data_IF_531837645657
#
_entry.id   IF_531837645657
#
_cell.length_a   1.000
_cell.length_b   1.000
_cell.length_c   1.000
_cell.angle_alpha   90.00
_cell.angle_beta   90.00
_cell.angle_gamma   90.00
#
_symmetry.space_group_name_H-M   'P 1'
#
loop_
_entity.id
_entity.type
_entity.pdbx_description
1 polymer ?
#
# COMPACT_ATOMS: atom_id res chain seq x y z
N UNK A 1 -54.65 -25.66 -28.00
CA UNK A 1 -54.65 -24.40 -28.25
C UNK A 1 -53.89 -23.47 -27.74
N UNK A 2 -52.18 -23.28 -28.74
CA UNK A 2 -51.02 -22.70 -28.63
C UNK A 2 -51.43 -21.25 -29.43
N UNK A 3 -51.43 -20.37 -28.18
CA UNK A 3 -51.63 -19.29 -27.71
C UNK A 3 -50.11 -18.26 -28.37
N UNK A 4 -50.38 -17.85 -29.42
CA UNK A 4 -49.45 -17.05 -30.41
C UNK A 4 -49.18 -15.52 -29.50
N UNK A 5 -47.53 -15.62 -29.33
CA UNK A 5 -47.24 -15.04 -28.86
C UNK A 5 -47.16 -13.64 -29.84
N UNK A 6 -47.62 -12.76 -28.90
CA UNK A 6 -48.10 -11.37 -30.17
C UNK A 6 -46.99 -11.50 -31.09
N UNK A 7 -47.05 -10.40 -31.78
CA UNK A 7 -45.45 -9.67 -32.85
C UNK A 7 -44.78 -9.01 -32.11
N UNK A 8 -45.07 -8.18 -31.23
CA UNK A 8 -45.10 -7.33 -29.99
C UNK A 8 -43.90 -8.20 -29.04
N UNK A 9 -44.21 -9.05 -28.53
CA UNK A 9 -43.57 -9.78 -27.28
C UNK A 9 -41.99 -10.70 -28.30
N UNK A 10 -42.28 -10.96 -29.58
CA UNK A 10 -41.05 -11.53 -30.01
C UNK A 10 -40.05 -10.36 -30.50
N UNK A 11 -40.42 -9.26 -31.07
CA UNK A 11 -39.89 -8.05 -31.19
C UNK A 11 -38.87 -7.60 -30.03
N UNK A 12 -39.82 -7.36 -28.79
CA UNK A 12 -39.16 -7.27 -27.50
C UNK A 12 -37.99 -8.33 -27.15
N UNK A 13 -38.07 -9.77 -27.28
CA UNK A 13 -37.58 -10.37 -27.04
C UNK A 13 -36.43 -10.66 -27.51
N UNK A 14 -35.83 -10.32 -28.86
CA UNK A 14 -35.14 -10.07 -29.59
C UNK A 14 -34.54 -8.73 -29.28
N UNK A 15 -34.83 -7.57 -29.00
CA UNK A 15 -34.17 -6.78 -28.94
C UNK A 15 -33.06 -6.61 -27.50
N UNK A 16 -34.04 -7.32 -26.73
CA UNK A 16 -33.13 -7.66 -25.19
C UNK A 16 -32.26 -8.49 -25.52
N UNK A 17 -32.40 -9.49 -26.67
CA UNK A 17 -31.01 -10.56 -26.88
C UNK A 17 -30.18 -9.58 -27.40
N UNK A 18 -30.46 -8.99 -28.93
CA UNK A 18 -29.06 -8.27 -29.73
C UNK A 18 -29.03 -7.13 -28.17
N UNK A 19 -29.59 -6.57 -27.52
CA UNK A 19 -29.05 -5.99 -26.46
C UNK A 19 -27.53 -6.18 -25.47
N UNK A 20 -27.91 -8.04 -24.83
CA UNK A 20 -27.35 -8.76 -24.35
C UNK A 20 -25.73 -8.71 -25.14
N UNK A 21 -25.83 -9.15 -26.68
CA UNK A 21 -25.37 -9.67 -27.16
C UNK A 21 -23.80 -8.60 -27.49
N UNK A 22 -24.46 -7.39 -27.96
CA UNK A 22 -23.78 -6.11 -28.00
C UNK A 22 -23.41 -5.78 -26.88
N UNK A 23 -24.13 -5.80 -25.42
CA UNK A 23 -22.93 -5.48 -24.16
C UNK A 23 -21.62 -6.65 -24.06
N UNK A 24 -21.90 -7.50 -24.39
CA UNK A 24 -20.88 -8.69 -24.51
C UNK A 24 -19.96 -8.78 -25.03
N UNK A 25 -20.01 -8.19 -26.26
CA UNK A 25 -19.28 -7.82 -27.44
C UNK A 25 -18.41 -6.84 -26.77
N UNK A 26 -19.11 -5.67 -26.32
CA UNK A 26 -18.32 -4.46 -25.95
C UNK A 26 -17.69 -4.91 -24.57
N UNK A 27 -18.07 -5.36 -23.66
CA UNK A 27 -17.35 -6.03 -22.16
C UNK A 27 -16.19 -7.05 -22.82
N UNK A 28 -16.47 -8.06 -24.34
CA UNK A 28 -15.40 -8.85 -24.50
C UNK A 28 -14.26 -7.79 -25.28
N UNK A 29 -14.55 -6.70 -26.07
CA UNK A 29 -13.61 -6.22 -26.83
C UNK A 29 -12.69 -5.10 -26.05
N UNK A 30 -13.21 -4.36 -24.82
CA UNK A 30 -12.73 -4.23 -23.99
C UNK A 30 -12.00 -4.40 -23.25
N UNK A 31 -12.28 -5.92 -22.86
CA UNK A 31 -11.09 -6.78 -21.97
C UNK A 31 -10.33 -7.06 -23.18
N UNK A 32 -10.24 -7.36 -24.30
CA UNK A 32 -9.07 -7.77 -25.36
C UNK A 32 -8.66 -6.11 -25.43
N UNK A 33 -9.00 -5.53 -25.83
CA UNK A 33 -8.14 -3.88 -25.73
C UNK A 33 -7.06 -3.46 -24.62
N UNK A 34 -7.84 -3.77 -23.13
CA UNK A 34 -7.25 -3.90 -22.01
C UNK A 34 -6.18 -4.48 -21.77
N UNK A 35 -6.30 -5.80 -22.23
CA UNK A 35 -5.38 -6.82 -21.88
C UNK A 35 -4.48 -6.82 -22.84
N UNK A 36 -4.49 -6.83 -24.19
CA UNK A 36 -3.36 -6.33 -24.82
C UNK A 36 -2.83 -4.83 -25.34
N UNK A 37 -3.29 -4.03 -24.68
CA UNK A 37 -2.61 -2.53 -24.36
C UNK A 37 -1.18 -2.49 -24.07
N UNK A 38 0.00 -2.43 -25.29
CA UNK A 38 1.20 -2.40 -25.18
C UNK A 38 1.46 -1.07 -24.07
N UNK A 39 2.49 -1.58 -23.14
CA UNK A 39 3.24 -0.19 -22.91
C UNK A 39 3.61 0.51 -23.59
N UNK A 40 3.34 2.13 -23.33
CA UNK A 40 3.72 2.92 -24.46
C UNK A 40 5.08 2.88 -24.69
N UNK A 41 6.05 2.89 -25.98
CA UNK A 41 6.90 2.98 -26.30
C UNK A 41 8.15 3.63 -25.56
N UNK A 42 9.65 3.45 -25.34
CA UNK A 42 10.16 4.21 -24.70
C UNK A 42 9.85 5.80 -25.28
N UNK A 43 10.18 6.79 -24.28
CA UNK A 43 9.62 8.10 -24.38
C UNK A 43 11.00 8.80 -24.25
N UNK A 44 11.10 9.77 -24.27
CA UNK A 44 12.29 11.05 -24.38
C UNK A 44 11.62 12.59 -23.30
N UNK A 45 11.82 12.29 -22.04
CA UNK A 45 10.99 13.69 -21.62
C UNK A 45 12.27 14.59 -21.68
N UNK A 46 11.23 15.62 -22.66
CA UNK A 46 12.18 17.14 -22.33
C UNK A 46 10.96 18.42 -22.44
N UNK A 47 11.48 18.88 -20.93
CA UNK A 47 10.42 19.35 -20.60
C UNK A 47 11.13 20.47 -19.61
N UNK A 48 10.40 21.89 -19.12
CA UNK A 48 10.87 23.08 -17.70
C UNK A 48 10.68 22.26 -16.48
N UNK A 49 10.38 20.80 -16.08
CA UNK A 49 10.52 20.07 -15.20
C UNK A 49 11.47 19.16 -14.78
N UNK A 50 13.08 18.95 -16.32
CA UNK A 50 13.67 18.36 -15.93
C UNK A 50 14.76 19.46 -16.31
N UNK A 51 15.83 19.33 -15.52
CA UNK A 51 16.76 20.07 -16.30
C UNK A 51 17.74 19.84 -17.67
N UNK A 52 17.89 18.56 -17.85
CA UNK A 52 18.48 17.95 -18.91
C UNK A 52 17.17 17.07 -19.57
N UNK A 53 17.14 16.51 -20.77
CA UNK A 53 16.40 15.38 -21.41
C UNK A 53 16.57 14.60 -21.23
N UNK A 54 15.96 13.58 -20.46
CA UNK A 54 15.64 12.39 -19.57
C UNK A 54 14.99 11.31 -20.81
N UNK A 55 16.40 9.85 -21.14
CA UNK A 55 15.17 8.67 -21.76
C UNK A 55 14.80 7.84 -20.47
N UNK A 56 13.44 7.48 -21.22
CA UNK A 56 13.11 6.34 -20.31
C UNK A 56 12.75 5.05 -21.21
N UNK A 57 13.62 4.06 -21.31
CA UNK A 57 13.12 3.12 -22.34
C UNK A 57 11.99 2.24 -21.74
N UNK A 58 11.61 1.14 -22.49
CA UNK A 58 10.81 0.48 -21.73
C UNK A 58 11.25 -1.53 -22.27
N UNK A 59 11.80 -2.03 -21.76
CA UNK A 59 11.85 -3.63 -22.10
C UNK A 59 10.47 -4.25 -22.74
N UNK A 60 10.58 -5.64 -23.01
CA UNK A 60 9.45 -5.91 -23.36
C UNK A 60 8.31 -6.76 -22.42
N UNK A 61 9.03 -6.47 -21.39
CA UNK A 61 7.70 -6.78 -19.96
C UNK A 61 7.19 -5.66 -19.34
N UNK A 62 7.88 -4.17 -19.81
CA UNK A 62 7.22 -2.75 -19.80
C UNK A 62 8.05 -2.18 -18.20
N UNK A 63 9.38 -2.99 -18.28
CA UNK A 63 9.93 -2.31 -17.29
C UNK A 63 10.88 -0.94 -17.53
N UNK A 64 10.61 -0.17 -17.21
CA UNK A 64 11.32 1.12 -17.12
C UNK A 64 12.85 1.19 -17.09
N UNK A 65 13.50 1.48 -17.93
CA UNK A 65 14.85 1.63 -18.04
C UNK A 65 15.20 3.41 -17.91
N UNK A 66 15.08 4.00 -16.61
CA UNK A 66 15.81 5.66 -16.69
C UNK A 66 16.90 6.10 -16.87
N UNK A 67 17.00 7.01 -17.69
CA UNK A 67 18.91 7.40 -17.63
C UNK A 67 18.67 9.09 -17.83
N UNK A 68 19.20 9.35 -16.72
CA UNK A 68 19.18 10.78 -16.73
C UNK A 68 20.71 10.96 -16.47
N UNK A 69 20.51 12.54 -16.86
CA UNK A 69 21.66 13.46 -16.34
C UNK A 69 22.13 14.41 -14.84
N UNK A 70 20.59 14.11 -14.33
CA UNK A 70 21.13 14.91 -13.07
C UNK A 70 20.59 13.16 -12.12
N UNK A 71 19.98 13.61 -10.84
CA UNK A 71 19.68 12.74 -9.68
C UNK A 71 18.20 13.13 -9.72
N UNK A 72 17.89 14.74 -9.39
CA UNK A 72 16.92 14.83 -9.45
C UNK A 72 15.87 14.82 -10.88
N UNK A 73 16.47 14.88 -11.80
CA UNK A 73 16.18 14.58 -13.28
C UNK A 73 15.25 13.08 -12.93
N UNK A 74 15.81 12.29 -12.66
CA UNK A 74 16.09 10.62 -12.36
C UNK A 74 15.09 10.51 -11.68
N UNK A 75 14.68 10.72 -10.42
CA UNK A 75 13.50 10.88 -9.45
C UNK A 75 12.73 11.63 -10.22
N UNK A 76 12.26 12.41 -10.88
CA UNK A 76 11.29 13.05 -11.88
C UNK A 76 10.99 11.95 -12.83
N UNK A 77 11.72 11.51 -14.00
CA UNK A 77 11.14 10.21 -14.21
C UNK A 77 10.28 9.13 -13.84
N UNK A 78 11.23 9.15 -12.45
CA UNK A 78 10.40 7.98 -11.68
C UNK A 78 9.09 7.98 -11.46
N UNK A 79 8.89 9.41 -10.88
CA UNK A 79 7.63 9.94 -10.44
C UNK A 79 6.48 10.17 -11.62
N UNK A 80 6.90 10.44 -13.10
CA UNK A 80 6.23 10.18 -14.18
C UNK A 80 5.87 8.90 -14.89
N UNK A 81 7.01 7.97 -14.40
CA UNK A 81 6.83 6.79 -14.91
C UNK A 81 5.98 5.55 -14.19
N UNK A 82 5.26 5.80 -12.51
CA UNK A 82 4.90 5.43 -11.33
C UNK A 82 3.57 5.75 -11.98
N UNK A 83 3.32 7.66 -11.96
CA UNK A 83 2.21 7.70 -12.75
C UNK A 83 1.62 7.15 -13.95
N UNK A 84 2.51 7.35 -14.85
CA UNK A 84 2.35 6.69 -16.19
C UNK A 84 1.26 5.12 -16.09
N UNK A 85 2.00 4.31 -15.62
CA UNK A 85 1.79 3.29 -15.04
C UNK A 85 0.45 2.39 -14.12
N UNK A 86 0.65 3.89 -12.97
CA UNK A 86 -0.05 3.27 -11.65
C UNK A 86 -1.05 4.14 -11.39
N UNK A 87 -0.66 5.41 -11.65
CA UNK A 87 -1.98 6.93 -10.50
C UNK A 87 -3.26 6.46 -10.11
N UNK A 88 -3.87 5.38 -10.42
CA UNK A 88 -5.00 5.44 -10.17
C UNK A 88 -4.96 4.70 -8.65
N UNK A 89 -3.86 3.37 -8.62
CA UNK A 89 -3.57 2.66 -7.37
C UNK A 89 -2.59 3.89 -6.51
N UNK A 90 -1.84 4.66 -6.95
CA UNK A 90 -1.73 5.50 -6.36
C UNK A 90 -2.51 6.81 -5.29
N UNK A 91 -3.22 7.14 -6.39
CA UNK A 91 -4.44 7.98 -5.92
C UNK A 91 -5.31 7.36 -5.13
N UNK A 92 -5.59 5.92 -5.62
CA UNK A 92 -6.36 4.96 -3.74
C UNK A 92 -4.94 4.85 -2.46
N UNK A 93 -4.44 4.48 -2.72
CA UNK A 93 -3.48 4.13 -1.50
C UNK A 93 -3.15 5.23 -0.77
N UNK A 94 -3.19 7.25 -1.54
CA UNK A 94 -3.03 8.19 -0.71
C UNK A 94 -4.42 8.29 0.05
N UNK A 95 -5.88 7.99 -0.72
CA UNK A 95 -7.10 8.51 -0.25
C UNK A 95 -7.22 7.41 1.04
N UNK A 96 -6.60 5.57 0.97
CA UNK A 96 -6.70 5.66 2.11
C UNK A 96 -6.32 6.04 3.34
N UNK A 97 -4.83 5.89 3.14
CA UNK A 97 -3.80 6.63 3.83
C UNK A 97 -4.86 8.33 4.97
N UNK A 98 -5.16 9.06 3.80
CA UNK A 98 -5.85 10.15 4.56
C UNK A 98 -7.35 10.29 4.51
N UNK A 99 -7.71 8.82 4.59
CA UNK A 99 -9.27 8.55 4.87
C UNK A 99 -10.27 9.59 3.93
N UNK A 100 -9.97 8.87 2.66
CA UNK A 100 -11.02 9.85 1.60
C UNK A 100 -11.22 9.17 0.72
N UNK A 101 -12.12 8.06 1.11
CA UNK A 101 -12.46 7.00 -0.32
C UNK A 101 -13.73 7.76 -0.42
N UNK A 102 -14.68 7.74 0.75
CA UNK A 102 -15.97 8.59 0.36
C UNK A 102 -16.45 9.17 -0.32
N UNK A 103 -15.30 9.94 -0.30
CA UNK A 103 -15.20 10.75 -1.93
C UNK A 103 -15.61 10.41 -3.17
N UNK A 104 -14.93 8.89 -3.15
CA UNK A 104 -14.96 8.33 -4.69
C UNK A 104 -15.67 7.03 -4.90
N UNK A 105 -16.31 6.23 -3.47
CA UNK A 105 -17.12 5.27 -3.46
C UNK A 105 -18.38 5.58 -2.83
N UNK A 106 -18.59 6.63 -2.22
CA UNK A 106 -19.98 6.63 -1.59
C UNK A 106 -20.08 6.41 -0.05
N UNK A 107 -20.87 6.69 0.19
CA UNK A 107 -21.22 6.49 2.58
C UNK A 107 -20.82 5.41 2.32
N UNK A 108 -21.01 4.32 2.46
CA UNK A 108 -20.49 2.90 2.61
C UNK A 108 -18.64 2.63 3.07
N UNK A 109 -18.12 3.45 2.49
CA UNK A 109 -17.12 3.66 2.88
C UNK A 109 -16.38 5.23 4.11
N UNK A 110 -18.18 5.78 4.51
CA UNK A 110 -17.51 6.53 5.92
C UNK A 110 -16.81 5.62 6.49
N UNK A 111 -17.25 4.63 6.96
CA UNK A 111 -16.49 4.22 8.02
C UNK A 111 -15.04 3.96 8.28
N UNK A 112 -14.52 3.43 7.01
CA UNK A 112 -12.97 3.19 6.96
C UNK A 112 -12.76 4.81 6.63
N UNK A 113 -13.01 5.50 6.09
CA UNK A 113 -12.61 6.88 6.17
C UNK A 113 -12.30 7.42 7.23
N UNK A 114 -13.60 7.07 8.52
CA UNK A 114 -13.22 7.50 10.12
C UNK A 114 -12.23 6.71 10.66
N UNK A 115 -11.78 5.32 10.49
CA UNK A 115 -10.81 4.24 10.98
C UNK A 115 -10.01 4.87 10.33
N UNK A 116 -9.46 5.17 9.08
CA UNK A 116 -8.20 5.69 8.70
C UNK A 116 -7.82 7.06 9.07
N UNK A 117 -8.66 7.76 9.52
CA UNK A 117 -8.49 9.46 10.34
C UNK A 117 -8.28 9.28 11.87
N UNK A 118 -8.28 8.26 12.11
CA UNK A 118 -8.00 7.82 13.65
C UNK A 118 -6.63 7.57 13.45
N UNK A 119 -6.22 7.16 12.82
CA UNK A 119 -4.80 6.94 12.47
C UNK A 119 -3.82 7.87 12.04
N UNK A 120 -4.72 9.03 12.02
CA UNK A 120 -3.67 10.30 11.54
C UNK A 120 -2.80 10.40 10.16
N UNK A 121 -2.64 9.28 9.56
CA UNK A 121 -1.32 8.62 8.71
C UNK A 121 -0.74 10.27 8.09
N UNK A 122 -1.93 10.57 7.60
CA UNK A 122 -1.95 11.46 6.59
C UNK A 122 -1.13 13.27 7.07
N UNK A 123 -2.31 13.25 8.70
CA UNK A 123 -1.84 14.38 9.30
C UNK A 123 -0.23 14.60 9.78
N UNK A 124 -0.12 12.87 10.20
CA UNK A 124 1.45 12.86 10.76
C UNK A 124 2.61 13.01 9.56
N UNK A 125 2.42 12.76 7.55
CA UNK A 125 3.01 12.78 6.84
C UNK A 125 3.03 14.01 6.88
N UNK A 126 2.23 15.27 7.05
CA UNK A 126 2.05 16.39 6.88
C UNK A 126 3.10 16.95 7.90
N UNK A 127 2.42 16.51 8.92
CA UNK A 127 2.78 17.33 9.85
C UNK A 127 4.09 17.30 10.76
N UNK A 128 4.90 15.84 10.95
CA UNK A 128 5.86 15.71 11.79
C UNK A 128 6.96 15.08 10.67
N UNK A 129 6.35 14.52 9.79
CA UNK A 129 7.36 13.31 8.94
C UNK A 129 8.07 14.72 7.74
N UNK A 130 7.44 15.03 7.00
CA UNK A 130 7.84 15.86 6.15
C UNK A 130 8.90 17.15 6.59
N UNK A 131 8.22 17.67 7.65
CA UNK A 131 9.13 18.69 8.16
C UNK A 131 10.44 18.39 8.81
N UNK A 132 10.49 17.01 9.70
CA UNK A 132 11.64 16.31 10.36
C UNK A 132 12.47 15.74 9.02
N UNK A 133 12.58 15.99 8.13
CA UNK A 133 13.43 15.14 6.87
C UNK A 133 14.47 15.95 6.49
N UNK A 134 15.80 15.55 6.11
CA UNK A 134 16.71 16.37 5.25
C UNK A 134 16.49 17.01 4.47
N UNK A 135 17.22 17.57 3.98
CA UNK A 135 16.85 18.67 3.09
C UNK A 135 17.37 17.63 1.91
N UNK A 136 18.05 16.63 1.69
CA UNK A 136 17.99 15.70 0.62
C UNK A 136 16.93 14.74 0.32
N UNK A 137 16.49 14.22 1.31
CA UNK A 137 15.61 13.43 0.68
C UNK A 137 14.14 14.19 0.90
N UNK A 138 13.79 15.73 1.16
CA UNK A 138 13.11 16.87 0.70
C UNK A 138 13.12 17.32 -0.85
N UNK A 139 14.41 16.88 -1.31
CA UNK A 139 15.10 17.49 -2.81
C UNK A 139 14.26 15.59 -3.12
N UNK A 140 14.67 14.78 -3.08
CA UNK A 140 14.16 13.62 -3.68
C UNK A 140 12.39 13.68 -3.70
N UNK A 141 11.84 14.03 -2.79
CA UNK A 141 10.52 14.09 -2.70
C UNK A 141 10.01 14.67 -3.71
N UNK A 142 10.18 16.23 -3.65
CA UNK A 142 10.09 17.33 -4.80
C UNK A 142 10.24 16.76 -6.09
N UNK A 143 10.83 16.21 -6.54
CA UNK A 143 11.28 15.75 -7.84
C UNK A 143 11.06 14.78 -8.28
N UNK A 144 10.50 13.86 -7.59
CA UNK A 144 9.44 12.98 -8.01
C UNK A 144 8.03 13.24 -7.81
N UNK A 145 7.58 14.54 -6.87
CA UNK A 145 6.22 14.85 -7.17
C UNK A 145 6.32 15.54 -8.12
N UNK A 146 7.04 16.56 -8.71
CA UNK A 146 7.55 17.30 -9.93
C UNK A 146 6.84 16.11 -10.98
N UNK A 147 7.41 15.15 -11.17
CA UNK A 147 7.36 14.17 -12.47
C UNK A 147 5.65 13.53 -12.28
N UNK A 148 5.28 13.36 -11.16
CA UNK A 148 3.66 12.31 -10.64
C UNK A 148 2.83 13.79 -11.59
N UNK A 149 3.44 15.16 -10.80
CA UNK A 149 1.91 16.07 -11.30
C UNK A 149 2.21 16.25 -12.79
N UNK A 150 3.61 16.24 -13.27
CA UNK A 150 3.59 16.52 -14.96
C UNK A 150 2.93 15.36 -15.74
N UNK A 151 2.94 14.48 -15.38
CA UNK A 151 2.23 13.62 -15.80
C UNK A 151 0.86 13.82 -15.69
N UNK A 152 0.50 14.07 -14.16
CA UNK A 152 -1.46 14.23 -14.45
C UNK A 152 -1.72 16.02 -15.37
N UNK A 153 -1.04 16.49 -15.01
CA UNK A 153 -1.30 17.39 -16.62
C UNK A 153 -0.80 17.49 -17.63
N UNK A 154 -0.14 16.73 -18.11
CA UNK A 154 -0.08 16.19 -19.29
C UNK A 154 -1.15 15.31 -19.99
N UNK A 155 -1.92 14.28 -19.29
CA UNK A 155 -2.61 13.40 -19.44
C UNK A 155 -4.12 13.87 -18.76
N UNK A 156 -4.41 15.01 -18.21
CA UNK A 156 -5.91 15.42 -17.74
C UNK A 156 -7.19 15.06 -18.67
N UNK A 157 -6.66 14.61 -20.14
CA UNK A 157 -7.91 14.47 -20.94
C UNK A 157 -7.60 12.72 -21.16
N UNK A 158 -6.76 12.33 -20.95
CA UNK A 158 -6.67 10.71 -20.98
C UNK A 158 -5.87 10.18 -20.14
N UNK A 159 -6.72 10.53 -18.72
CA UNK A 159 -6.42 9.46 -17.57
C UNK A 159 -7.28 7.85 -17.80
N UNK A 160 -6.30 7.18 -16.68
CA UNK A 160 -6.82 5.66 -16.25
C UNK A 160 -7.94 5.36 -16.01
N UNK A 161 -8.69 4.42 -16.53
CA UNK A 161 -10.05 4.40 -16.74
C UNK A 161 -11.28 4.84 -15.63
N UNK A 162 -10.82 4.25 -14.92
CA UNK A 162 -11.41 4.67 -13.04
C UNK A 162 -11.47 5.69 -13.20
N UNK A 163 -11.14 6.57 -13.22
CA UNK A 163 -11.11 8.29 -13.09
C UNK A 163 -12.39 8.89 -13.96
N UNK A 164 -12.02 8.14 -14.79
CA UNK A 164 -13.91 8.56 -15.72
C UNK A 164 -15.07 7.56 -15.46
N UNK A 165 -14.31 6.78 -14.73
CA UNK A 165 -15.74 5.53 -14.46
C UNK A 165 -16.39 5.98 -13.02
N UNK A 166 -15.68 6.54 -12.10
CA UNK A 166 -15.87 7.07 -11.02
C UNK A 166 -16.15 8.36 -10.93
N UNK A 167 -16.13 9.34 -12.06
CA UNK A 167 -16.64 10.40 -12.53
C UNK A 167 -15.75 11.53 -11.75
N UNK A 168 -14.28 11.48 -11.26
CA UNK A 168 -13.72 12.13 -10.99
C UNK A 168 -12.03 12.48 -11.70
N UNK A 169 -10.97 13.61 -10.66
CA UNK A 169 -10.08 13.55 -11.53
C UNK A 169 -8.92 13.93 -10.27
N UNK A 170 -7.99 13.38 -10.47
CA UNK A 170 -6.81 12.88 -9.55
C UNK A 170 -6.66 15.02 -9.17
N UNK A 171 -6.32 15.09 -7.65
CA UNK A 171 -5.59 16.22 -6.82
C UNK A 171 -4.40 16.31 -7.65
N UNK A 172 -3.36 17.55 -7.80
CA UNK A 172 -2.12 17.47 -7.09
C UNK A 172 -1.52 16.76 -6.49
N UNK A 173 -0.64 15.50 -6.62
CA UNK A 173 0.30 14.96 -6.32
C UNK A 173 1.43 15.88 -4.80
N UNK A 174 0.91 15.56 -3.56
CA UNK A 174 1.69 16.14 -2.65
C UNK A 174 3.04 15.25 -2.68
N UNK A 175 4.32 15.81 -1.44
CA UNK A 175 5.56 15.21 -1.21
C UNK A 175 5.02 14.21 -0.17
N UNK A 176 4.06 15.15 0.60
CA UNK A 176 3.52 14.28 1.82
C UNK A 176 3.18 12.70 1.47
N UNK A 177 2.39 13.09 0.26
CA UNK A 177 1.53 11.83 -0.37
C UNK A 177 2.40 10.37 -0.23
N UNK A 178 3.80 10.51 -0.57
CA UNK A 178 4.80 9.56 -0.62
C UNK A 178 5.08 9.31 0.50
N UNK A 179 4.92 10.03 1.98
CA UNK A 179 5.35 10.07 3.48
C UNK A 179 3.79 8.74 3.73
N UNK A 180 2.88 9.59 3.16
CA UNK A 180 1.93 8.63 4.15
C UNK A 180 1.30 7.36 3.23
N UNK A 181 1.60 7.15 2.48
CA UNK A 181 1.51 5.78 1.45
C UNK A 181 2.57 4.64 2.09
N UNK A 182 3.91 5.44 2.72
CA UNK A 182 4.59 4.76 3.57
C UNK A 182 4.37 4.27 4.62
N UNK A 183 3.39 5.31 5.75
CA UNK A 183 2.96 5.06 6.71
C UNK A 183 1.61 3.91 6.44
N UNK A 184 1.16 3.80 5.69
CA UNK A 184 -0.16 2.89 5.48
C UNK A 184 0.83 1.74 4.89
N UNK A 185 1.64 1.62 3.93
CA UNK A 185 2.03 0.20 4.16
C UNK A 185 3.19 -0.24 5.35
N UNK A 186 3.54 0.78 6.26
CA UNK A 186 3.62 -0.12 7.80
C UNK A 186 2.77 -0.38 8.43
N UNK A 187 1.49 0.37 8.42
CA UNK A 187 0.38 -0.42 8.77
C UNK A 187 -0.22 -1.37 8.34
N UNK A 188 -0.50 -1.85 7.14
CA UNK A 188 -0.71 -2.92 6.88
C UNK A 188 0.08 -4.03 6.76
N UNK A 189 1.94 -4.15 7.35
CA UNK A 189 2.78 -4.70 7.73
C UNK A 189 2.32 -5.32 9.25
N UNK A 190 1.60 -3.87 9.77
CA UNK A 190 1.77 -4.36 11.92
C UNK A 190 0.64 -5.53 11.77
N UNK A 191 0.85 -7.04 12.06
CA UNK A 191 0.43 -7.46 12.99
C UNK A 191 -0.31 -7.87 14.54
N UNK A 192 0.99 -6.70 15.11
CA UNK A 192 0.31 -6.71 16.51
C UNK A 192 -0.80 -5.74 16.14
N UNK A 193 -1.40 -4.95 15.71
CA UNK A 193 -2.49 -4.16 15.69
C UNK A 193 -3.48 -5.32 15.60
N UNK A 194 -3.41 -6.40 14.65
CA UNK A 194 -5.16 -7.05 14.93
C UNK A 194 -4.75 -8.02 15.29
N UNK A 195 -3.05 -9.23 15.67
CA UNK A 195 -3.52 -9.97 16.26
C UNK A 195 -3.75 -10.01 18.06
N UNK A 196 -3.16 -8.80 19.07
CA UNK A 196 -3.61 -8.86 19.93
C UNK A 196 -4.81 -7.98 20.76
N UNK A 197 -5.48 -7.65 19.22
CA UNK A 197 -7.55 -7.61 19.49
C UNK A 197 -8.39 -8.63 19.77
N UNK A 198 -7.37 -9.67 18.32
CA UNK A 198 -8.09 -11.17 18.46
C UNK A 198 -7.45 -11.77 19.85
N UNK A 199 -6.16 -11.78 20.39
CA UNK A 199 -5.78 -13.10 21.49
C UNK A 199 -6.64 -12.09 22.46
N UNK A 200 -6.79 -10.79 22.78
CA UNK A 200 -7.26 -10.13 24.04
C UNK A 200 -9.12 -10.60 23.79
N UNK A 201 -9.44 -10.38 22.87
CA UNK A 201 -11.03 -10.97 23.06
C UNK A 201 -10.81 -12.25 23.10
N UNK A 202 -10.26 -13.57 22.85
CA UNK A 202 -10.53 -14.54 23.13
C UNK A 202 -10.24 -15.03 24.92
N UNK A 203 -9.17 -14.20 25.21
CA UNK A 203 -8.36 -14.07 26.65
C UNK A 203 -10.09 -13.89 27.39
N UNK A 204 -10.41 -12.88 27.03
CA UNK A 204 -11.73 -12.47 27.45
C UNK A 204 -12.65 -13.52 27.89
N UNK A 205 -13.08 -13.86 26.69
CA UNK A 205 -14.13 -14.96 26.52
C UNK A 205 -14.06 -16.62 27.22
N UNK A 206 -12.71 -16.89 26.91
CA UNK A 206 -12.23 -18.19 27.43
C UNK A 206 -11.10 -18.18 28.51
N UNK A 207 -10.68 -16.58 28.65
CA UNK A 207 -9.26 -17.11 29.84
C UNK A 207 -8.22 -16.74 29.12
N UNK A 208 -7.30 -16.45 30.08
CA UNK A 208 -5.57 -15.98 29.34
C UNK A 208 -5.22 -17.13 29.50
N UNK A 209 -5.24 -17.95 30.03
CA UNK A 209 -4.11 -19.34 30.00
C UNK A 209 -4.83 -20.27 28.28
N UNK A 210 -5.93 -20.39 28.52
CA UNK A 210 -6.41 -20.74 26.87
C UNK A 210 -6.13 -19.96 26.08
N UNK A 211 -6.19 -18.76 25.92
CA UNK A 211 -5.82 -18.16 24.80
C UNK A 211 -4.07 -18.23 24.62
N UNK A 212 -3.78 -17.84 25.46
CA UNK A 212 -2.40 -18.28 25.27
C UNK A 212 -1.50 -20.00 24.95
N UNK A 213 -2.58 -20.87 25.18
CA UNK A 213 -2.42 -21.96 24.40
C UNK A 213 -2.20 -22.37 23.47
N UNK A 214 -3.27 -21.13 22.29
CA UNK A 214 -3.24 -20.95 20.76
C UNK A 214 -1.53 -20.25 20.58
N UNK A 215 -0.55 -19.71 21.11
CA UNK A 215 -0.08 -18.95 20.75
C UNK A 215 1.76 -20.17 20.44
N UNK A 216 2.53 -20.11 19.54
CA UNK A 216 3.63 -21.31 19.67
C UNK A 216 4.20 -20.59 20.18
N UNK A 217 5.05 -21.65 21.65
CA UNK A 217 6.05 -21.10 22.03
C UNK A 217 7.48 -20.68 21.57
N UNK A 218 8.21 -19.47 22.13
CA UNK A 218 9.40 -19.50 21.44
C UNK A 218 10.35 -20.10 22.27
N UNK A 219 11.50 -21.03 21.82
CA UNK A 219 11.68 -21.87 22.91
C UNK A 219 12.94 -20.45 23.67
N UNK A 220 13.05 -21.47 24.70
CA UNK A 220 13.66 -20.40 26.05
C UNK A 220 15.23 -20.67 25.80
N UNK A 221 15.86 -21.24 24.71
CA UNK A 221 17.12 -21.52 24.35
C UNK A 221 17.54 -20.35 23.12
N UNK A 222 16.15 -20.16 22.43
CA UNK A 222 16.71 -19.29 21.30
C UNK A 222 17.10 -17.59 21.67
N UNK A 223 17.96 -17.27 20.60
CA UNK A 223 18.30 -15.87 20.96
C UNK A 223 17.19 -14.78 21.36
N UNK A 224 17.05 -13.95 22.01
CA UNK A 224 16.38 -12.74 22.03
C UNK A 224 16.95 -11.78 21.94
N UNK A 225 16.53 -10.33 21.28
CA UNK A 225 16.92 -9.06 21.19
C UNK A 225 17.05 -8.41 22.40
N UNK A 226 15.91 -8.55 22.84
CA UNK A 226 15.14 -8.21 24.44
C UNK A 226 15.89 -8.95 25.30
N UNK A 227 16.57 -8.62 26.56
CA UNK A 227 16.59 -9.35 27.58
C UNK A 227 15.04 -9.90 28.16
N UNK A 228 15.28 -11.19 28.68
CA UNK A 228 13.59 -11.36 29.26
C UNK A 228 13.01 -10.48 29.88
N UNK A 229 11.95 -10.03 29.53
CA UNK A 229 10.79 -8.77 30.57
C UNK A 229 10.49 -8.92 31.84
N UNK A 230 11.01 -8.31 32.50
CA UNK A 230 11.44 -7.86 33.87
C UNK A 230 10.29 -7.74 34.89
N UNK A 231 8.86 -8.22 34.32
CA UNK A 231 7.74 -7.67 34.96
C UNK A 231 6.52 -8.85 34.40
N UNK A 232 6.40 -10.39 35.09
CA UNK A 232 5.20 -10.97 35.10
C UNK A 232 3.81 -10.64 35.38
N UNK A 233 3.95 -9.29 36.24
CA UNK A 233 2.73 -8.96 36.89
C UNK A 233 2.26 -7.90 35.87
N UNK A 234 1.20 -8.82 34.76
CA UNK A 234 0.23 -7.65 34.13
C UNK A 234 -0.99 -8.39 33.47
N UNK A 235 -1.35 -9.60 34.49
CA UNK A 235 -2.25 -10.36 33.98
C UNK A 235 -3.41 -10.40 35.09
N UNK A 236 -4.11 -8.68 35.45
CA UNK A 236 -4.82 -8.76 36.20
C UNK A 236 -6.19 -8.51 35.56
N UNK A 237 -7.16 -10.07 35.42
CA UNK A 237 -8.09 -9.77 34.99
C UNK A 237 -9.34 -8.57 35.21
N UNK A 238 -9.41 -7.90 33.74
CA UNK A 238 -10.42 -7.17 33.52
C UNK A 238 -12.06 -7.79 32.93
N UNK A 239 -12.76 -8.54 34.31
CA UNK A 239 -13.46 -9.25 33.82
C UNK A 239 -14.50 -8.27 33.25
N UNK A 240 -15.25 -8.32 32.28
CA UNK A 240 -16.54 -8.08 31.80
C UNK A 240 -16.55 -6.36 31.28
N UNK A 241 -17.25 -6.13 30.41
CA UNK A 241 -17.16 -4.88 29.52
C UNK A 241 -15.89 -4.90 28.60
N UNK A 242 -15.05 -5.44 28.71
CA UNK A 242 -13.74 -5.44 27.49
C UNK A 242 -14.48 -6.44 26.20
N UNK A 243 -14.57 -7.71 26.19
CA UNK A 243 -14.86 -8.03 25.48
C UNK A 243 -16.02 -7.78 24.05
N UNK A 244 -17.00 -6.57 24.60
CA UNK A 244 -17.58 -6.19 23.29
C UNK A 244 -16.84 -4.74 22.90
N UNK A 245 -15.57 -4.40 23.60
CA UNK A 245 -14.84 -3.03 23.06
C UNK A 245 -13.62 -3.97 22.26
N UNK A 246 -13.03 -4.91 22.48
CA UNK A 246 -12.64 -5.63 21.78
C UNK A 246 -13.04 -6.20 20.24
N UNK A 247 -14.55 -6.76 20.38
CA UNK A 247 -15.35 -7.31 19.45
C UNK A 247 -15.58 -6.00 18.48
N UNK A 248 -15.98 -4.81 18.80
CA UNK A 248 -16.17 -4.05 18.31
C UNK A 248 -15.08 -3.38 17.05
N UNK A 249 -13.50 -2.87 18.15
CA UNK A 249 -12.18 -2.75 17.20
C UNK A 249 -12.13 -3.62 16.49
N UNK A 250 -11.73 -5.04 16.53
CA UNK A 250 -12.39 -6.01 15.59
C UNK A 250 -13.08 -6.28 14.32
N UNK A 251 -14.17 -5.48 15.10
CA UNK A 251 -15.44 -5.28 13.36
C UNK A 251 -14.97 -4.28 12.91
N UNK A 252 -14.49 -3.06 13.02
CA UNK A 252 -14.20 -2.11 12.59
C UNK A 252 -13.25 -2.04 11.68
N UNK A 253 -12.14 -2.66 12.16
CA UNK A 253 -10.82 -3.32 11.82
C UNK A 253 -10.86 -4.17 10.64
N UNK A 254 -11.85 -5.11 10.82
CA UNK A 254 -12.37 -6.20 9.62
C UNK A 254 -13.08 -5.22 8.41
N UNK A 255 -13.83 -4.93 8.67
CA UNK A 255 -14.76 -4.18 7.96
C UNK A 255 -13.74 -3.21 6.90
N UNK A 256 -12.76 -2.20 7.64
CA UNK A 256 -11.68 -1.78 6.98
C UNK A 256 -11.16 -1.90 6.55
N UNK A 257 -10.22 -2.76 6.76
CA UNK A 257 -9.02 -4.16 6.03
C UNK A 257 -9.72 -4.18 4.29
N UNK A 258 -11.06 -4.79 4.92
CA UNK A 258 -12.02 -6.18 3.58
C UNK A 258 -12.35 -4.84 2.78
N UNK A 259 -12.63 -3.83 3.01
CA UNK A 259 -12.72 -2.61 1.56
C UNK A 259 -11.97 -2.14 1.02
N UNK A 260 -10.54 -1.75 1.52
CA UNK A 260 -8.99 -1.69 1.30
C UNK A 260 -8.62 -2.56 0.51
N UNK A 261 -8.80 -4.09 0.35
CA UNK A 261 -7.76 -5.36 -0.17
C UNK A 261 -6.77 -5.27 1.07
N UNK A 262 -6.89 -5.48 2.15
CA UNK A 262 -5.56 -5.54 3.16
C UNK A 262 -6.41 -6.85 3.65
N UNK A 263 -5.49 -8.20 3.59
CA UNK A 263 -5.49 -9.65 3.87
C UNK A 263 -4.44 -10.00 4.86
N UNK A 264 -5.07 -10.92 6.22
CA UNK A 264 -4.79 -11.17 6.96
C UNK A 264 -3.99 -12.29 7.17
N UNK A 265 -3.76 -13.11 5.86
CA UNK A 265 -3.63 -14.10 5.38
C UNK A 265 -2.53 -14.30 4.24
N UNK A 266 -1.62 -14.65 4.31
CA UNK A 266 -0.72 -14.66 3.12
C UNK A 266 0.45 -13.45 2.87
N UNK A 267 1.12 -12.95 3.62
CA UNK A 267 2.11 -12.18 4.11
C UNK A 267 3.63 -13.02 4.37
N UNK A 268 4.51 -13.22 3.83
CA UNK A 268 5.90 -13.51 4.62
C UNK A 268 7.05 -13.26 3.43
N UNK A 269 8.17 -13.76 3.82
CA UNK A 269 9.40 -13.39 2.60
C UNK A 269 10.70 -14.70 3.19
N UNK A 270 11.17 -14.77 1.96
CA UNK A 270 12.57 -15.00 2.38
C UNK A 270 14.16 -13.82 1.88
N UNK A 271 14.86 -14.09 2.50
CA UNK A 271 16.22 -13.81 2.19
C UNK A 271 17.64 -14.24 2.70
N UNK A 272 18.06 -14.64 1.87
CA UNK A 272 18.75 -15.51 1.78
C UNK A 272 20.41 -15.00 1.20
N UNK A 273 21.67 -14.58 1.75
CA UNK A 273 22.84 -13.72 1.36
C UNK A 273 23.89 -15.03 1.51
N UNK A 274 24.43 -15.44 0.43
CA UNK A 274 25.91 -16.61 1.01
C UNK A 274 26.89 -15.58 0.42
N UNK A 275 27.98 -15.89 0.92
CA UNK A 275 29.15 -15.69 0.34
C UNK A 275 29.86 -16.61 -0.78
N UNK A 276 30.51 -16.21 -1.62
CA UNK A 276 30.86 -17.38 -2.65
C UNK A 276 32.63 -17.26 -2.80
N UNK A 277 32.86 -18.56 -2.62
CA UNK A 277 34.73 -18.18 -2.38
C UNK A 277 34.97 -19.42 -4.14
N UNK A 278 35.36 -18.38 -4.82
CA UNK A 278 35.54 -18.76 -6.21
C UNK A 278 36.09 -17.57 -6.98
N UNK A 279 37.30 -18.01 -7.90
CA UNK A 279 37.78 -17.33 -8.28
C UNK A 279 37.52 -16.81 -9.72
N UNK A 280 36.96 -15.43 -9.72
CA UNK A 280 36.19 -14.56 -11.28
C UNK A 280 34.62 -14.99 -11.18
N UNK A 281 34.50 -14.85 -9.79
CA UNK A 281 32.81 -14.65 -9.48
C UNK A 281 32.75 -13.65 -8.83
N UNK A 282 31.01 -13.40 -8.54
CA UNK A 282 30.74 -12.35 -7.62
C UNK A 282 30.72 -13.05 -5.92
N UNK A 283 31.72 -12.12 -5.20
CA UNK A 283 31.59 -12.36 -4.39
C UNK A 283 30.86 -12.85 -3.21
N UNK A 284 29.36 -12.95 -3.48
CA UNK A 284 28.38 -13.32 -2.73
C UNK A 284 26.86 -13.38 -3.60
N UNK A 285 26.20 -13.60 -3.17
CA UNK A 285 24.37 -14.16 -3.85
C UNK A 285 24.04 -13.70 -2.76
N UNK A 286 23.08 -13.13 -2.89
CA UNK A 286 21.22 -12.76 -2.53
C UNK A 286 20.30 -12.96 -3.30
N UNK A 287 19.24 -13.52 -2.26
CA UNK A 287 18.21 -13.79 -2.97
C UNK A 287 16.95 -13.28 -2.00
N UNK A 288 15.91 -12.39 -2.82
CA UNK A 288 15.04 -12.02 -1.67
C UNK A 288 13.86 -12.02 -2.51
N UNK A 289 12.85 -12.58 -1.88
CA UNK A 289 11.82 -13.40 -2.19
C UNK A 289 10.28 -12.97 -1.40
N UNK A 290 10.06 -11.82 -1.49
CA UNK A 290 9.27 -11.07 -0.36
C UNK A 290 7.63 -11.52 -0.84
N UNK A 291 7.10 -12.26 0.15
CA UNK A 291 5.41 -12.48 -0.37
C UNK A 291 4.35 -11.98 0.14
N UNK A 292 3.66 -11.09 -0.81
CA UNK A 292 2.46 -10.01 -0.28
C UNK A 292 1.63 -10.64 -1.07
N UNK A 293 0.33 -10.38 -0.47
CA UNK A 293 -0.75 -11.44 -1.84
C UNK A 293 -1.23 -10.62 -2.92
N UNK A 294 -1.36 -11.33 -3.39
CA UNK A 294 -1.39 -11.54 -5.11
C UNK A 294 -2.30 -10.05 -5.00
N UNK A 295 -2.33 -8.89 -6.36
CA UNK A 295 -3.09 -8.08 -6.45
C UNK A 295 -2.71 -7.62 -7.67
N UNK A 296 -4.13 -7.35 -8.43
CA UNK A 296 -4.06 -6.60 -9.59
C UNK A 296 -4.28 -5.18 -9.75
N UNK A 297 -3.42 -4.15 -10.13
CA UNK A 297 -1.96 -4.54 -10.04
C UNK A 297 -1.10 -4.65 -9.11
N UNK A 298 -0.17 -5.59 -9.34
CA UNK A 298 0.95 -5.98 -7.91
C UNK A 298 1.37 -4.74 -7.35
N UNK A 299 2.21 -5.01 -5.95
CA UNK A 299 2.34 -3.92 -5.13
C UNK A 299 4.02 -3.47 -5.89
N UNK A 300 4.57 -4.17 -6.12
CA UNK A 300 5.78 -3.62 -6.68
C UNK A 300 6.19 -3.58 -7.74
N UNK A 301 7.14 -2.55 -7.90
CA UNK A 301 7.24 -1.78 -9.41
C UNK A 301 8.32 -1.90 -9.97
N UNK A 302 9.00 -2.63 -10.57
CA UNK A 302 10.20 -2.90 -11.18
C UNK A 302 11.01 -1.72 -11.75
N UNK A 303 12.15 -0.89 -11.46
CA UNK A 303 12.50 0.15 -12.44
C UNK A 303 14.21 -0.21 -12.26
N UNK A 304 14.78 0.24 -13.36
CA UNK A 304 16.20 0.76 -13.86
C UNK A 304 16.29 2.16 -13.70
N UNK A 305 17.27 2.78 -12.80
CA UNK A 305 17.36 4.20 -12.87
C UNK A 305 18.98 4.21 -12.95
N UNK A 306 19.52 5.24 -14.14
CA UNK A 306 20.83 5.22 -14.15
C UNK A 306 20.90 6.88 -13.93
N UNK A 307 21.82 7.64 -13.48
CA UNK A 307 21.90 9.01 -13.42
C UNK A 307 23.13 9.19 -12.65
N UNK A 308 23.64 10.54 -12.42
CA UNK A 308 25.73 10.66 -11.96
C UNK A 308 25.94 9.84 -10.61
N UNK A 309 24.83 9.42 -9.40
CA UNK A 309 24.74 9.04 -8.18
C UNK A 309 24.01 7.74 -8.26
N UNK A 310 23.75 7.01 -9.15
CA UNK A 310 22.45 6.14 -9.15
C UNK A 310 22.75 5.44 -10.25
N UNK A 311 23.22 3.71 -10.07
CA UNK A 311 22.93 2.64 -11.41
C UNK A 311 22.46 1.59 -10.35
N UNK A 312 21.35 1.44 -10.26
CA UNK A 312 20.21 1.01 -9.76
C UNK A 312 19.53 -0.12 -10.28
N UNK A 313 19.06 -1.08 -10.21
CA UNK A 313 17.76 -1.85 -10.78
C UNK A 313 17.33 -2.75 -9.60
N UNK A 314 16.30 -2.57 -9.29
CA UNK A 314 15.07 -3.59 -8.14
C UNK A 314 13.65 -3.07 -8.52
N UNK A 315 13.14 -2.95 -7.03
CA UNK A 315 11.78 -2.70 -6.85
C UNK A 315 11.48 -1.57 -6.03
N UNK A 316 10.90 -0.82 -6.59
CA UNK A 316 9.88 0.21 -5.49
C UNK A 316 8.35 -0.06 -5.43
N UNK A 317 7.65 0.77 -4.65
CA UNK A 317 6.19 1.09 -4.04
C UNK A 317 5.76 1.90 -5.52
N UNK A 318 5.01 1.95 -6.13
CA UNK A 318 3.93 3.06 -6.63
C UNK A 318 3.65 4.62 -5.63
N UNK A 319 4.51 5.51 -5.87
CA UNK A 319 4.06 6.54 -4.58
C UNK A 319 5.33 6.69 -4.26
N UNK A 320 5.93 5.78 -3.63
CA UNK A 320 7.41 6.12 -3.53
C UNK A 320 8.73 5.92 -3.81
N UNK A 321 9.89 7.11 -4.04
CA UNK A 321 10.60 7.04 -4.63
C UNK A 321 11.89 6.70 -3.98
N UNK A 322 11.86 5.22 -3.81
CA UNK A 322 12.73 4.40 -2.71
C UNK A 322 12.53 2.90 -3.77
N UNK A 323 13.67 2.34 -4.04
CA UNK A 323 14.26 0.97 -4.45
C UNK A 323 14.30 0.51 -2.77
N UNK A 324 13.36 -0.41 -2.74
CA UNK A 324 13.47 -1.06 -1.44
C UNK A 324 13.88 -2.21 -1.64
N UNK A 325 14.12 -3.23 -2.75
CA UNK A 325 14.85 -4.20 -2.86
C UNK A 325 15.45 -3.90 -4.20
N UNK A 326 16.66 -4.17 -4.65
CA UNK A 326 17.79 -4.27 -5.46
C UNK A 326 18.85 -4.31 -5.80
N UNK A 327 19.82 -3.58 -6.48
CA UNK A 327 21.28 -4.09 -6.36
C UNK A 327 21.79 -2.71 -7.38
N UNK A 328 22.60 -2.68 -7.25
CA UNK A 328 23.96 -1.79 -7.98
C UNK A 328 24.97 -2.54 -8.61
N UNK A 329 25.87 -1.83 -8.91
CA UNK A 329 27.02 -2.80 -9.80
C UNK A 329 28.14 -3.16 -8.71
N UNK A 330 28.03 -2.48 -7.37
CA UNK A 330 28.78 -2.95 -6.02
C UNK A 330 28.21 -4.18 -4.77
N UNK A 331 26.71 -3.57 -4.72
CA UNK A 331 25.86 -3.51 -3.61
C UNK A 331 24.86 -4.26 -4.07
N UNK A 332 23.70 -5.30 -3.08
CA UNK A 332 22.35 -5.70 -3.11
C UNK A 332 22.39 -5.74 -1.97
N UNK A 333 20.63 -5.65 -1.93
CA UNK A 333 19.72 -6.00 -0.80
C UNK A 333 18.59 -5.96 -1.21
N UNK A 334 17.70 -6.42 0.13
CA UNK A 334 16.34 -7.12 0.37
C UNK A 334 16.01 -6.97 1.55
N UNK A 335 14.47 -6.79 1.67
CA UNK A 335 13.81 -7.04 2.60
C UNK A 335 13.02 -8.00 3.10
N UNK A 336 12.54 -8.28 4.25
CA UNK A 336 11.73 -9.16 5.09
C UNK A 336 11.03 -8.62 5.66
N UNK A 337 9.91 -9.09 5.83
CA UNK A 337 8.66 -9.02 7.19
C UNK A 337 9.78 -9.62 8.46
N UNK A 338 9.49 -8.94 9.45
CA UNK A 338 10.67 -9.44 10.58
C UNK A 338 9.30 -9.74 11.35
N UNK A 339 8.25 -9.31 11.46
CA UNK A 339 7.07 -9.75 12.59
C UNK A 339 7.41 -9.37 13.97
N UNK A 340 7.69 -8.52 14.08
CA UNK A 340 7.86 -7.50 14.94
C UNK A 340 6.73 -7.12 16.32
N UNK A 341 6.65 -7.09 17.25
CA UNK A 341 5.65 -6.82 18.22
C UNK A 341 5.69 -5.31 18.27
N UNK A 342 5.04 -4.23 17.16
CA UNK A 342 5.53 -3.04 16.92
C UNK A 342 3.95 -2.23 17.65
N UNK A 343 2.69 -2.52 17.81
CA UNK A 343 1.55 -2.15 18.65
C UNK A 343 1.24 -2.68 20.20
N UNK A 344 1.27 -1.78 20.95
CA UNK A 344 0.74 -2.04 21.94
C UNK A 344 -0.84 -1.18 22.25
N UNK A 345 -1.76 -1.95 22.78
CA UNK A 345 -3.24 -1.46 23.46
C UNK A 345 -2.79 -1.27 25.13
N UNK A 346 -3.48 -0.16 25.27
CA UNK A 346 -3.30 0.41 26.73
C UNK A 346 -4.73 0.47 27.00
N UNK A 347 -5.40 0.06 28.22
CA UNK A 347 -6.81 0.58 28.43
C UNK A 347 -7.03 1.84 29.38
N UNK A 348 -7.75 2.58 29.23
CA UNK A 348 -7.55 3.80 29.56
C UNK A 348 -8.84 3.96 30.76
N UNK A 349 -8.78 4.74 31.73
CA UNK A 349 -10.13 4.67 32.42
C UNK A 349 -10.39 6.09 32.38
N UNK A 350 -11.93 6.50 32.07
CA UNK A 350 -12.15 8.21 31.83
C UNK A 350 -12.02 8.47 33.10
N UNK A 351 -12.04 10.16 33.17
CA UNK A 351 -12.27 10.59 34.56
C UNK A 351 -13.35 10.58 34.91
N UNK A 352 -13.83 11.23 35.94
CA UNK A 352 -15.30 11.09 36.88
C UNK A 352 -15.39 12.69 36.48
N UNK A 353 -14.73 13.54 35.71
CA UNK A 353 -15.53 14.94 35.19
C UNK A 353 -15.84 15.23 33.85
N UNK A 354 -15.63 14.29 33.27
CA UNK A 354 -16.23 14.00 31.58
C UNK A 354 -15.16 12.79 30.50
N UNK A 355 -15.81 12.77 29.50
CA UNK A 355 -15.60 11.71 28.87
C UNK A 355 -14.50 11.92 28.14
N UNK A 356 -13.85 13.46 27.89
CA UNK A 356 -12.47 13.63 27.42
C UNK A 356 -11.21 13.37 27.80
N UNK A 357 -11.06 13.34 28.82
CA UNK A 357 -10.34 13.26 29.85
C UNK A 357 -9.82 11.56 30.84
N UNK A 358 -8.57 11.08 30.52
CA UNK A 358 -7.97 9.92 30.96
C UNK A 358 -7.26 9.90 32.22
N UNK A 359 -7.22 9.21 33.14
CA UNK A 359 -6.27 8.97 34.62
C UNK A 359 -5.19 8.63 33.97
N UNK A 360 -4.05 9.02 34.37
CA UNK A 360 -2.38 8.63 34.07
C UNK A 360 -2.16 8.40 34.67
N UNK A 361 -1.83 6.90 35.59
CA UNK A 361 -1.03 6.73 36.84
C UNK A 361 -2.08 6.95 38.24
N UNK A 362 -3.40 7.42 37.69
CA UNK A 362 -4.06 7.81 39.22
C UNK A 362 -4.52 9.60 38.88
N UNK A 363 -3.88 10.52 38.11
CA UNK A 363 -4.13 11.66 38.06
C UNK A 363 -4.59 12.14 36.84
N UNK A 364 -5.69 13.09 36.53
CA UNK A 364 -5.93 13.71 35.51
C UNK A 364 -5.12 14.26 34.18
#
# INVERSE_FOLDING_TARGET
MQTARSPATVGRFLAAVITLAVIAASILAFGIWFAFRAPAPGETLTTTAVGDSVTIWRNEFGIPHIVARSDDDAFCALGYSHAADRLWQMDLYRRIARGQLAEIFGEDFVGTDAFFRTLLLGRIADNVLLPALSAESKRVLAAYTQGVNLFIERHRQELPFEFGALGYQPTPWRESDCLAIGRLMAFDMSMSFWSDLALGEIADRYGVVRALALIPGYPKSAPTVVPTPRNPQAIGGAAGSLGQLFERACQQYAHARTQVGFHALGSGSNCWAIRTVSDGKPDAVLANDPHLVLGLPPRWYQVHLTSPSYNVIGATLPGIPVLLIGRSHAHAWGVTNVMLDDCDYFLERADSTGSSTVLIGGRP
#
